data_IF_865382249474
#
_entry.id   IF_865382249474
#
_cell.length_a   1.000
_cell.length_b   1.000
_cell.length_c   1.000
_cell.angle_alpha   90.00
_cell.angle_beta   90.00
_cell.angle_gamma   90.00
#
_symmetry.space_group_name_H-M   'P 1'
#
loop_
_entity.id
_entity.type
_entity.pdbx_description
1 polymer ?
#
# COMPACT_ATOMS: atom_id res chain seq x y z
N UNK A 1 -16.29 26.62 -2.39
CA UNK A 1 -14.98 27.04 -1.91
C UNK A 1 -14.66 25.52 -2.19
N UNK A 2 -13.40 25.31 -2.67
CA UNK A 2 -13.03 23.75 -2.79
C UNK A 2 -11.91 23.45 -1.56
N UNK A 3 -12.08 22.73 -1.30
CA UNK A 3 -11.04 21.56 0.02
C UNK A 3 -10.57 20.39 -0.59
N UNK A 4 -9.31 20.79 0.11
CA UNK A 4 -8.38 19.60 -0.56
C UNK A 4 -7.22 19.11 0.60
N UNK A 5 -6.87 17.91 0.43
CA UNK A 5 -6.11 16.94 1.04
C UNK A 5 -4.99 17.68 0.89
N UNK A 6 -4.16 17.99 2.21
CA UNK A 6 -2.26 18.44 2.47
C UNK A 6 -2.07 17.23 3.33
N UNK A 7 -0.72 16.87 3.36
CA UNK A 7 -0.25 15.59 3.74
C UNK A 7 1.02 16.74 4.24
N UNK A 8 1.54 15.68 5.30
CA UNK A 8 2.66 16.27 5.83
C UNK A 8 3.28 15.43 6.91
N UNK A 9 3.97 15.62 7.47
CA UNK A 9 4.91 14.36 8.50
C UNK A 9 5.54 15.46 9.45
N UNK A 10 5.54 14.75 10.91
CA UNK A 10 6.23 15.29 12.10
C UNK A 10 6.90 14.20 12.38
N UNK A 11 8.76 14.88 12.70
CA UNK A 11 9.67 13.82 12.99
C UNK A 11 10.54 14.75 14.14
N UNK A 12 10.02 14.29 15.57
CA UNK A 12 11.03 14.32 16.49
C UNK A 12 11.36 13.40 17.38
N UNK A 13 12.28 13.40 18.86
CA UNK A 13 12.75 11.93 19.25
C UNK A 13 11.69 11.47 19.63
N UNK A 14 10.73 12.06 20.29
CA UNK A 14 9.32 11.63 20.96
C UNK A 14 8.13 12.60 20.79
N UNK A 15 7.31 11.92 19.75
CA UNK A 15 5.76 12.42 19.93
C UNK A 15 4.98 11.88 20.62
N UNK A 16 3.82 12.36 21.24
CA UNK A 16 2.63 12.04 21.74
C UNK A 16 1.60 12.40 20.58
N UNK A 17 0.86 11.47 19.95
CA UNK A 17 -0.24 11.85 19.31
C UNK A 17 -1.55 12.25 19.73
N UNK A 18 -1.71 12.21 20.85
CA UNK A 18 -2.67 12.97 22.05
C UNK A 18 -2.57 14.46 21.97
N UNK A 19 -1.35 14.77 22.21
CA UNK A 19 -0.95 16.05 22.57
C UNK A 19 -1.02 16.71 21.16
N UNK A 20 -0.39 16.33 20.54
CA UNK A 20 -0.90 16.83 19.27
C UNK A 20 -1.94 17.00 18.37
N UNK A 21 -2.83 16.47 18.84
CA UNK A 21 -4.31 15.94 18.52
C UNK A 21 -5.42 17.53 19.47
N UNK A 22 -4.51 17.63 20.58
CA UNK A 22 -5.07 18.67 21.35
C UNK A 22 -4.62 20.13 20.95
N UNK A 23 -3.22 19.96 20.77
CA UNK A 23 -3.08 21.32 19.69
C UNK A 23 -3.74 21.59 18.58
N UNK A 24 -3.95 20.63 17.62
CA UNK A 24 -4.77 21.14 16.62
C UNK A 24 -6.12 21.42 16.60
N UNK A 25 -6.61 20.92 18.48
CA UNK A 25 -8.22 20.69 18.16
C UNK A 25 -8.08 22.25 19.14
N UNK A 26 -7.24 22.70 19.93
CA UNK A 26 -7.29 24.21 20.17
C UNK A 26 -7.34 25.18 19.33
N UNK A 27 -6.21 24.71 18.23
CA UNK A 27 -6.92 25.84 17.16
C UNK A 27 -7.16 25.81 15.61
N UNK A 28 -8.73 25.10 16.71
CA UNK A 28 -9.74 24.78 15.73
C UNK A 28 -9.41 24.08 14.49
N UNK A 29 -8.32 23.25 14.22
CA UNK A 29 -7.77 22.86 12.95
C UNK A 29 -8.38 21.59 12.17
N UNK A 30 -8.83 20.89 11.27
CA UNK A 30 -9.35 19.91 10.62
C UNK A 30 -8.28 19.22 10.22
N UNK A 31 -8.43 17.85 11.15
CA UNK A 31 -6.74 17.08 10.40
C UNK A 31 -7.38 15.48 10.99
N UNK A 32 -6.53 14.92 10.18
CA UNK A 32 -6.25 13.16 10.56
C UNK A 32 -4.92 13.50 11.22
N UNK A 33 -4.31 12.56 11.96
CA UNK A 33 -3.27 11.81 12.45
C UNK A 33 -3.25 10.45 12.46
N UNK A 34 -2.24 10.03 12.20
CA UNK A 34 -1.72 8.99 11.36
C UNK A 34 -0.17 8.01 12.42
N UNK A 35 0.07 7.27 13.01
CA UNK A 35 1.02 6.82 13.12
C UNK A 35 1.06 5.33 13.46
N UNK A 36 2.38 4.90 13.49
CA UNK A 36 2.48 3.35 13.75
C UNK A 36 2.88 3.17 15.56
N UNK A 37 2.36 2.22 15.97
CA UNK A 37 2.81 2.21 17.79
C UNK A 37 4.27 2.00 18.10
N UNK A 38 4.99 1.72 16.96
CA UNK A 38 6.59 1.06 17.32
C UNK A 38 6.83 2.57 16.42
N UNK A 39 6.56 3.29 16.21
CA UNK A 39 7.42 4.78 15.50
C UNK A 39 6.86 5.80 16.72
N UNK A 40 7.06 6.20 17.53
CA UNK A 40 7.12 6.94 18.25
C UNK A 40 7.65 8.37 17.79
N UNK A 41 8.80 8.40 16.90
CA UNK A 41 9.12 9.29 16.56
C UNK A 41 9.28 10.48 14.66
N UNK A 42 7.93 9.37 14.59
CA UNK A 42 7.36 9.55 13.31
C UNK A 42 5.84 9.89 13.46
N UNK A 43 5.39 10.91 13.14
CA UNK A 43 3.57 10.92 13.02
C UNK A 43 3.24 11.62 11.63
N UNK A 44 2.58 11.36 10.53
CA UNK A 44 1.54 11.87 9.59
C UNK A 44 0.79 12.61 9.98
N UNK A 45 0.29 13.97 9.08
CA UNK A 45 -0.50 14.88 9.35
C UNK A 45 -1.53 14.75 8.32
N UNK A 46 -2.73 15.14 7.75
CA UNK A 46 -3.59 15.22 6.91
C UNK A 46 -4.71 16.46 7.39
N UNK A 47 -4.05 17.32 6.40
CA UNK A 47 -5.01 18.27 6.76
C UNK A 47 -6.17 19.15 5.32
N UNK A 48 -7.17 19.62 6.10
CA UNK A 48 -7.92 20.56 4.42
C UNK A 48 -6.84 21.83 4.50
N UNK A 49 -6.87 21.95 2.66
CA UNK A 49 -6.27 23.23 2.91
C UNK A 49 -7.12 23.76 1.56
N UNK A 50 -7.00 25.17 1.26
CA UNK A 50 -7.38 25.64 0.09
C UNK A 50 -7.23 25.84 -0.80
N UNK A 51 -7.52 26.67 -1.74
CA UNK A 51 -6.47 26.33 -3.04
C UNK A 51 -5.40 28.01 -2.98
N UNK A 52 -5.69 28.89 -2.08
CA UNK A 52 -4.98 30.01 -1.28
C UNK A 52 -3.40 28.75 -0.62
N UNK A 53 -3.52 28.00 0.04
CA UNK A 53 -2.71 27.38 1.16
C UNK A 53 -3.20 27.43 2.39
N UNK A 54 -4.61 27.75 2.77
CA UNK A 54 -4.98 28.04 4.13
C UNK A 54 -5.33 27.17 4.53
N UNK A 55 -5.50 26.73 5.95
CA UNK A 55 -5.37 25.70 6.53
C UNK A 55 -6.96 25.68 6.97
N UNK A 56 -8.27 24.55 6.56
CA UNK A 56 -9.32 24.34 7.19
C UNK A 56 -9.47 24.46 8.40
N UNK A 57 -10.03 25.08 9.20
CA UNK A 57 -10.56 25.41 10.62
C UNK A 57 -12.42 25.21 10.87
N UNK A 58 -12.50 24.81 11.88
CA UNK A 58 -13.93 24.77 12.21
C UNK A 58 -14.45 25.35 12.91
N UNK A 59 -15.50 27.05 12.32
CA UNK A 59 -15.86 27.46 12.84
C UNK A 59 -17.85 27.73 12.80
N UNK A 60 -18.23 27.40 13.72
CA UNK A 60 -19.38 27.52 14.21
C UNK A 60 -19.93 26.27 13.25
N UNK A 61 -19.26 25.05 13.58
CA UNK A 61 -19.74 23.79 12.44
C UNK A 61 -19.55 23.90 11.53
N UNK A 62 -18.53 24.55 10.36
CA UNK A 62 -18.58 25.11 9.14
C UNK A 62 -17.02 25.07 8.68
N UNK A 63 -16.22 24.04 8.31
CA UNK A 63 -14.58 24.90 7.78
C UNK A 63 -15.15 26.20 6.85
N UNK A 64 -13.93 26.92 7.25
CA UNK A 64 -13.48 28.31 7.14
C UNK A 64 -12.13 28.37 7.27
N UNK A 65 -11.56 28.85 6.05
CA UNK A 65 -10.33 29.58 5.95
C UNK A 65 -9.18 29.88 7.61
N UNK A 66 -8.45 29.25 7.98
CA UNK A 66 -7.84 29.49 9.02
C UNK A 66 -6.33 30.37 8.62
N UNK A 67 -5.49 29.87 9.36
CA UNK A 67 -4.01 30.41 9.19
C UNK A 67 -3.65 29.21 7.52
N UNK A 68 -2.09 30.39 7.19
CA UNK A 68 -1.27 29.78 6.04
C UNK A 68 -0.76 28.17 6.91
N UNK A 69 -0.40 27.36 5.60
CA UNK A 69 -0.34 26.07 6.20
C UNK A 69 1.22 25.99 6.83
N UNK A 70 1.73 26.87 6.36
CA UNK A 70 3.38 27.60 6.59
C UNK A 70 3.62 27.63 8.26
N UNK A 71 2.19 29.15 8.25
CA UNK A 71 2.01 29.54 9.98
C UNK A 71 1.96 27.97 10.82
N UNK A 72 1.06 26.95 10.18
CA UNK A 72 0.75 25.94 11.45
C UNK A 72 1.82 24.74 11.54
N UNK A 73 3.00 24.92 10.68
CA UNK A 73 3.97 24.14 10.52
C UNK A 73 5.14 24.43 11.04
N UNK A 74 5.34 26.15 11.27
CA UNK A 74 5.86 26.60 12.35
C UNK A 74 5.08 26.17 13.79
N UNK A 75 4.26 26.85 14.18
CA UNK A 75 3.58 26.45 15.02
C UNK A 75 3.50 25.09 15.97
N UNK A 76 3.59 23.96 14.84
CA UNK A 76 3.73 22.66 15.40
C UNK A 76 5.20 22.46 15.58
N UNK A 77 6.17 23.20 15.11
CA UNK A 77 7.56 22.59 14.93
C UNK A 77 8.41 23.76 16.25
N UNK A 78 7.56 24.61 16.74
CA UNK A 78 8.17 25.15 17.52
C UNK A 78 7.14 25.04 18.74
N UNK A 79 6.24 24.33 18.97
CA UNK A 79 5.42 23.24 19.87
C UNK A 79 5.92 21.93 20.51
N UNK A 80 6.45 21.04 19.55
CA UNK A 80 6.64 20.02 19.93
C UNK A 80 8.12 19.80 19.94
N UNK A 81 8.94 21.05 19.33
CA UNK A 81 10.51 20.73 18.98
C UNK A 81 10.99 19.86 18.29
N UNK A 82 9.80 20.13 16.96
CA UNK A 82 9.83 18.77 15.81
C UNK A 82 10.22 19.59 14.29
N UNK A 83 10.83 18.60 13.52
CA UNK A 83 11.15 19.08 12.00
C UNK A 83 9.79 18.48 11.40
N UNK A 84 8.73 19.70 11.01
CA UNK A 84 7.57 19.66 9.86
C UNK A 84 7.67 19.59 8.56
N UNK A 85 7.63 18.75 8.41
CA UNK A 85 7.56 18.72 6.35
C UNK A 85 6.29 18.78 5.94
N UNK A 86 5.31 19.85 5.40
CA UNK A 86 4.04 19.87 5.12
C UNK A 86 4.30 19.73 3.44
N UNK A 87 3.16 19.50 2.71
CA UNK A 87 3.36 19.15 1.09
C UNK A 87 3.10 20.65 0.36
N UNK A 88 4.05 21.64 -0.17
CA UNK A 88 4.57 22.92 -0.68
C UNK A 88 4.84 23.58 0.40
N UNK A 89 5.09 23.08 1.70
CA UNK A 89 6.13 24.16 2.48
C UNK A 89 7.39 23.72 2.40
N UNK A 90 8.27 23.98 2.17
CA UNK A 90 9.74 23.97 2.11
C UNK A 90 10.31 24.72 3.61
N UNK A 91 11.15 24.13 4.56
CA UNK A 91 11.54 24.46 5.74
C UNK A 91 12.65 25.77 5.74
N UNK A 92 12.20 26.59 6.01
CA UNK A 92 13.66 27.60 6.04
C UNK A 92 14.36 27.62 7.03
N UNK A 93 15.75 26.56 6.97
CA UNK A 93 16.56 26.68 7.79
C UNK A 93 16.83 25.85 9.10
N UNK A 94 16.13 24.51 8.75
CA UNK A 94 16.20 23.78 9.38
C UNK A 94 16.28 22.57 8.61
N UNK A 95 17.83 21.88 8.81
CA UNK A 95 18.10 20.73 8.42
C UNK A 95 17.96 20.54 6.36
N UNK A 96 18.58 21.86 5.65
CA UNK A 96 18.73 21.47 4.57
C UNK A 96 20.49 20.45 4.63
N UNK A 97 20.32 19.72 4.06
CA UNK A 97 21.68 19.08 4.05
C UNK A 97 21.85 19.91 2.76
N UNK A 98 22.57 20.39 2.75
CA UNK A 98 23.41 21.75 1.42
C UNK A 98 24.09 19.83 0.34
N UNK A 99 23.55 20.12 -0.76
CA UNK A 99 24.02 19.37 -1.97
C UNK A 99 25.43 19.66 -1.69
N UNK A 100 26.11 18.83 -0.76
CA UNK A 100 27.57 18.39 -1.54
C UNK A 100 28.50 20.35 -1.81
N UNK A 101 28.78 20.57 -0.94
CA UNK A 101 29.55 22.32 -1.17
C UNK A 101 30.98 20.98 -2.07
N UNK A 102 30.77 21.06 -2.65
CA UNK A 102 32.05 20.99 -3.80
C UNK A 102 33.56 20.95 -3.53
N UNK A 103 34.15 20.52 -2.52
CA UNK A 103 35.50 20.81 -1.48
C UNK A 103 35.66 20.48 -0.24
N UNK A 104 35.02 19.15 0.17
CA UNK A 104 35.69 18.63 1.54
C UNK A 104 35.84 17.14 1.46
N UNK A 105 37.55 16.96 1.63
CA UNK A 105 37.91 15.53 2.29
C UNK A 105 37.46 14.05 1.62
N UNK A 106 38.69 13.45 1.35
CA UNK A 106 38.66 11.74 1.17
C UNK A 106 37.29 11.24 2.32
N UNK A 107 36.63 10.27 1.47
CA UNK A 107 35.53 9.98 1.94
C UNK A 107 36.14 8.48 2.77
N UNK A 108 37.49 8.20 3.07
CA UNK A 108 38.36 7.59 4.11
C UNK A 108 38.65 7.30 5.47
N UNK A 109 37.79 8.75 5.93
CA UNK A 109 38.38 9.10 7.40
C UNK A 109 37.29 9.75 8.39
N UNK A 110 36.44 9.43 7.87
CA UNK A 110 35.04 9.82 9.02
C UNK A 110 33.98 8.34 9.66
N UNK A 111 34.26 7.20 10.04
CA UNK A 111 33.80 6.66 10.33
C UNK A 111 32.73 7.12 11.86
N UNK A 112 32.22 7.95 10.95
CA UNK A 112 30.99 8.63 11.77
C UNK A 112 29.56 8.02 11.56
N UNK A 113 29.07 7.06 12.30
CA UNK A 113 27.75 6.93 12.55
C UNK A 113 26.68 6.86 11.25
N UNK A 114 26.97 7.05 10.29
CA UNK A 114 26.08 6.89 9.34
C UNK A 114 25.32 5.53 9.49
N UNK A 115 23.85 5.27 9.83
CA UNK A 115 23.45 3.52 9.72
C UNK A 115 23.83 3.29 8.62
N UNK A 116 25.11 1.85 8.48
CA UNK A 116 24.73 1.25 7.36
C UNK A 116 23.89 1.08 6.70
N UNK A 117 23.49 1.32 5.48
CA UNK A 117 21.98 0.63 4.38
C UNK A 117 22.01 -0.93 5.81
N UNK A 118 20.68 -0.88 5.89
CA UNK A 118 20.21 -2.27 6.73
C UNK A 118 20.15 -3.15 5.63
N UNK A 119 21.15 -3.99 5.41
CA UNK A 119 21.43 -5.06 4.78
C UNK A 119 20.29 -5.61 4.76
N UNK A 120 19.43 -5.99 3.29
CA UNK A 120 18.21 -7.03 2.70
C UNK A 120 17.60 -7.39 4.07
N UNK A 121 16.56 -6.42 4.19
CA UNK A 121 15.65 -7.07 5.61
C UNK A 121 15.02 -8.28 5.20
N UNK A 122 15.82 -9.26 5.64
CA UNK A 122 14.92 -10.31 5.51
C UNK A 122 13.95 -10.46 6.62
N UNK A 123 13.02 -10.25 6.27
CA UNK A 123 12.20 -10.04 6.71
C UNK A 123 11.24 -11.74 6.82
N UNK A 124 10.75 -12.30 7.81
CA UNK A 124 9.79 -13.37 8.15
C UNK A 124 8.18 -12.94 8.18
N UNK A 125 7.98 -12.61 6.70
CA UNK A 125 6.90 -12.53 6.10
C UNK A 125 5.78 -13.58 5.56
N UNK A 126 4.42 -13.80 5.45
CA UNK A 126 3.57 -14.36 5.09
C UNK A 126 2.87 -13.28 3.92
N UNK A 127 3.15 -13.60 2.27
CA UNK A 127 2.89 -12.79 1.11
C UNK A 127 2.27 -13.51 0.72
N UNK A 128 0.57 -13.01 -0.23
CA UNK A 128 -0.58 -13.50 -0.79
C UNK A 128 -0.13 -11.72 -1.91
N UNK A 129 0.24 -12.75 -2.95
CA UNK A 129 0.09 -11.61 -4.55
C UNK A 129 -0.89 -12.08 -5.33
N UNK A 130 -1.80 -11.34 -5.64
CA UNK A 130 -3.31 -11.64 -6.77
C UNK A 130 -2.29 -10.71 -7.62
N UNK A 131 -2.59 -11.34 -9.40
CA UNK A 131 -1.97 -10.74 -10.19
C UNK A 131 -2.29 -11.49 -11.56
N UNK A 132 -2.67 -9.99 -12.75
CA UNK A 132 -2.90 -10.94 -14.07
C UNK A 132 -1.81 -11.90 -14.49
N UNK A 133 -0.93 -11.82 -14.09
CA UNK A 133 0.52 -13.07 -14.54
C UNK A 133 0.15 -14.10 -14.98
N UNK A 134 0.68 -14.60 -15.79
CA UNK A 134 0.41 -16.09 -16.40
C UNK A 134 1.08 -17.08 -15.90
N UNK A 135 0.65 -18.46 -15.27
CA UNK A 135 1.42 -19.27 -14.58
C UNK A 135 2.56 -19.50 -15.10
N UNK A 136 3.32 -19.62 -16.26
CA UNK A 136 4.23 -19.90 -17.20
C UNK A 136 5.50 -19.11 -15.91
N UNK A 137 4.61 -18.09 -15.60
CA UNK A 137 6.49 -17.17 -14.97
C UNK A 137 6.47 -17.44 -13.44
N UNK A 138 5.63 -18.44 -13.01
CA UNK A 138 5.70 -18.88 -11.53
C UNK A 138 7.04 -19.84 -11.03
N UNK A 139 7.64 -20.38 -12.01
CA UNK A 139 8.77 -21.05 -11.95
C UNK A 139 10.05 -19.83 -11.54
N UNK A 140 9.86 -19.10 -12.69
CA UNK A 140 11.47 -17.92 -12.64
C UNK A 140 10.75 -17.50 -11.16
N UNK A 141 9.70 -17.18 -11.23
CA UNK A 141 10.08 -16.32 -9.56
C UNK A 141 10.07 -16.96 -8.24
N UNK A 142 9.41 -18.26 -8.13
CA UNK A 142 10.80 -19.07 -7.15
C UNK A 142 11.61 -18.96 -7.47
N UNK A 143 12.84 -19.54 -8.29
CA UNK A 143 14.15 -19.30 -8.37
C UNK A 143 14.81 -17.92 -8.85
N UNK A 144 14.38 -16.67 -8.63
CA UNK A 144 14.57 -15.42 -8.76
C UNK A 144 14.82 -14.88 -7.21
N UNK A 145 13.38 -15.30 -6.21
CA UNK A 145 13.06 -15.27 -4.45
C UNK A 145 14.18 -16.22 -4.17
N UNK A 146 14.44 -17.52 -4.87
CA UNK A 146 15.00 -18.42 -4.09
C UNK A 146 14.33 -18.99 -2.98
N UNK A 147 13.27 -19.67 -3.00
CA UNK A 147 12.40 -19.41 -2.08
C UNK A 147 11.24 -20.59 -2.61
N UNK A 148 10.20 -21.96 -1.66
CA UNK A 148 9.15 -21.70 -2.82
C UNK A 148 8.27 -20.55 -3.06
N UNK A 149 7.49 -20.75 -4.27
CA UNK A 149 5.90 -20.37 -4.86
C UNK A 149 4.96 -20.92 -4.91
N UNK A 150 3.91 -20.83 -4.13
CA UNK A 150 2.89 -21.28 -4.00
C UNK A 150 2.01 -21.13 -5.25
N UNK A 151 1.76 -21.23 -5.68
CA UNK A 151 0.39 -20.82 -7.08
C UNK A 151 -0.91 -21.37 -7.27
N UNK A 152 -1.86 -20.70 -7.39
CA UNK A 152 -3.44 -21.44 -7.91
C UNK A 152 -4.22 -20.27 -8.15
N UNK A 153 -4.98 -20.74 -9.36
CA UNK A 153 -5.36 -19.56 -10.39
C UNK A 153 -6.82 -19.32 -9.22
N UNK A 154 -7.16 -18.07 -9.15
CA UNK A 154 -8.01 -17.53 -8.40
C UNK A 154 -9.07 -17.11 -9.33
N UNK A 155 -10.90 -17.13 -9.22
CA UNK A 155 -11.60 -17.08 -9.86
C UNK A 155 -12.11 -15.53 -9.08
N UNK A 156 -11.75 -14.59 -10.24
CA UNK A 156 -12.70 -12.58 -9.60
C UNK A 156 -13.12 -12.01 -10.36
N UNK A 157 -14.48 -12.10 -10.19
CA UNK A 157 -15.58 -11.61 -10.63
C UNK A 157 -16.08 -12.85 -12.21
N UNK A 158 -15.46 -12.18 -13.86
CA UNK A 158 -15.51 -12.59 -14.50
C UNK A 158 -14.11 -13.38 -15.27
N UNK A 159 -12.78 -12.70 -14.37
CA UNK A 159 -12.04 -13.12 -14.94
C UNK A 159 -10.94 -14.28 -13.59
N UNK A 160 -9.94 -14.75 -14.42
CA UNK A 160 -9.07 -15.90 -13.29
C UNK A 160 -7.35 -14.76 -13.25
N UNK A 161 -7.47 -14.96 -12.32
CA UNK A 161 -5.53 -14.59 -11.91
C UNK A 161 -5.41 -15.52 -11.01
N UNK A 162 -3.88 -15.08 -11.18
CA UNK A 162 -2.58 -16.16 -10.05
C UNK A 162 -3.14 -15.08 -8.51
N UNK A 163 -2.96 -16.23 -7.55
CA UNK A 163 -2.37 -15.99 -6.39
C UNK A 163 -1.19 -16.59 -6.20
N UNK A 164 -0.24 -15.80 -5.70
CA UNK A 164 1.03 -16.45 -5.42
C UNK A 164 1.21 -16.38 -3.86
N UNK A 165 1.55 -17.41 -3.17
CA UNK A 165 1.91 -17.50 -1.73
C UNK A 165 3.67 -17.64 -1.74
N UNK A 166 4.21 -17.08 -0.46
CA UNK A 166 5.50 -17.74 0.07
C UNK A 166 5.13 -17.17 1.18
N UNK A 167 5.91 -18.06 1.90
CA UNK A 167 5.96 -17.69 3.53
C UNK A 167 7.76 -17.71 4.30
N UNK A 168 7.83 -17.23 5.30
CA UNK A 168 9.38 -17.28 6.02
C UNK A 168 10.33 -16.57 5.64
N UNK A 169 11.24 -16.56 6.07
CA UNK A 169 12.25 -15.36 5.97
C UNK A 169 12.96 -15.39 4.70
N UNK A 170 12.61 -14.20 3.67
CA UNK A 170 13.44 -14.58 2.80
C UNK A 170 12.99 -13.37 1.64
N UNK A 171 13.64 -13.13 0.35
CA UNK A 171 13.29 -11.72 -0.17
C UNK A 171 11.93 -11.19 -0.74
N UNK A 172 10.95 -10.47 -0.49
CA UNK A 172 9.65 -10.15 -0.96
C UNK A 172 9.15 -10.49 -1.77
N UNK A 173 7.88 -10.99 -2.10
CA UNK A 173 7.08 -10.52 -3.79
C UNK A 173 7.13 -10.09 -4.37
N UNK A 174 7.70 -9.46 -5.53
CA UNK A 174 7.81 -8.30 -6.78
C UNK A 174 9.18 -7.37 -6.51
N UNK A 175 10.02 -8.04 -5.32
CA UNK A 175 11.38 -7.03 -4.77
C UNK A 175 11.95 -6.95 -6.78
N UNK A 176 11.86 -7.75 -6.92
CA UNK A 176 12.40 -7.47 -8.68
C UNK A 176 12.13 -6.87 -9.87
N UNK A 177 10.40 -6.28 -8.84
CA UNK A 177 9.82 -5.42 -10.03
C UNK A 177 8.79 -7.12 -10.91
N UNK A 178 7.69 -5.69 -11.61
CA UNK A 178 6.75 -7.13 -11.89
C UNK A 178 6.90 -6.95 -13.67
N UNK A 179 6.24 -7.85 -14.37
CA UNK A 179 6.14 -7.81 -15.94
C UNK A 179 5.27 -7.04 -16.07
N UNK A 180 4.94 -5.88 -17.02
CA UNK A 180 3.96 -5.11 -17.53
C UNK A 180 2.41 -6.41 -17.46
N UNK A 181 2.81 -7.78 -17.85
CA UNK A 181 1.69 -8.24 -18.16
C UNK A 181 0.78 -8.50 -16.83
N UNK A 182 1.42 -8.32 -15.84
CA UNK A 182 0.81 -8.83 -14.08
C UNK A 182 0.01 -7.88 -13.56
N UNK A 183 0.31 -6.80 -14.14
CA UNK A 183 -0.98 -5.78 -12.99
C UNK A 183 -1.99 -5.49 -13.76
N UNK A 184 -3.13 -5.17 -12.87
CA UNK A 184 -2.54 -4.72 -11.23
C UNK A 184 -1.78 -6.01 -10.57
N UNK A 185 -1.20 -5.50 -9.46
CA UNK A 185 -0.41 -5.98 -8.48
C UNK A 185 -1.32 -5.95 -7.38
N UNK A 186 -2.62 -6.49 -6.60
CA UNK A 186 -2.42 -6.73 -5.06
C UNK A 186 -1.35 -7.37 -4.37
N UNK A 187 -0.72 -7.13 -3.29
CA UNK A 187 0.32 -7.59 -2.43
C UNK A 187 -0.58 -7.54 -0.97
N UNK A 188 -0.70 -8.57 -0.37
CA UNK A 188 -1.36 -9.13 0.97
C UNK A 188 0.03 -9.54 1.75
N UNK A 189 0.12 -8.90 2.83
CA UNK A 189 1.72 -9.51 3.87
C UNK A 189 1.10 -9.12 5.60
N UNK A 190 1.55 -10.40 5.88
CA UNK A 190 1.52 -10.46 7.69
C UNK A 190 2.32 -10.97 7.59
N UNK A 191 3.26 -10.11 8.85
CA UNK A 191 4.39 -10.26 9.57
C UNK A 191 3.81 -10.41 11.24
N UNK A 192 5.02 -9.87 11.90
CA UNK A 192 4.76 -9.80 13.36
C UNK A 192 4.32 -8.83 13.94
N UNK A 193 4.48 -7.60 13.07
CA UNK A 193 3.95 -6.23 13.51
C UNK A 193 2.92 -5.96 12.55
N UNK A 194 2.74 -6.00 11.92
CA UNK A 194 1.45 -5.78 10.49
C UNK A 194 1.36 -6.87 10.06
N UNK A 195 -0.23 -6.28 9.59
CA UNK A 195 -1.47 -6.60 8.12
C UNK A 195 -0.81 -5.32 7.32
N UNK A 196 -0.80 -5.72 6.20
CA UNK A 196 -0.78 -4.80 4.85
C UNK A 196 -1.55 -5.05 3.27
N UNK A 197 -1.97 -4.27 2.83
CA UNK A 197 -2.14 -4.54 1.69
C UNK A 197 -1.79 -3.28 1.06
N UNK A 198 -0.91 -3.21 -0.74
CA UNK A 198 -0.71 -2.35 -1.41
C UNK A 198 -1.15 -3.12 -2.85
N UNK A 199 -1.24 -1.77 -3.64
CA UNK A 199 -2.18 -2.32 -4.95
C UNK A 199 -0.97 -1.37 -5.72
N UNK A 200 -0.49 -2.06 -6.66
CA UNK A 200 0.25 -1.39 -7.91
C UNK A 200 -0.52 -1.51 -8.84
N UNK A 201 -1.00 -0.20 -9.16
CA UNK A 201 -2.12 -0.38 -10.57
C UNK A 201 -1.44 -0.85 -11.93
N UNK A 202 -0.31 -0.62 -12.07
CA UNK A 202 0.65 -0.58 -13.25
C UNK A 202 2.11 -0.38 -13.50
N UNK A 203 3.07 0.07 -14.28
CA UNK A 203 4.08 -0.04 -14.53
C UNK A 203 4.46 1.42 -14.19
N UNK A 204 5.39 1.77 -13.35
CA UNK A 204 5.43 3.14 -13.28
C UNK A 204 5.61 3.78 -14.30
N UNK A 205 5.10 5.01 -14.73
CA UNK A 205 5.00 6.08 -15.85
C UNK A 205 5.79 6.90 -15.22
N UNK A 206 7.05 7.17 -15.43
CA UNK A 206 7.75 8.18 -15.28
C UNK A 206 8.49 8.05 -14.04
N UNK A 207 9.79 8.74 -13.70
CA UNK A 207 9.95 9.30 -12.84
C UNK A 207 9.51 10.35 -11.76
N UNK A 208 8.30 10.09 -11.62
CA UNK A 208 7.49 10.36 -10.60
C UNK A 208 7.04 9.29 -9.35
N UNK A 209 5.96 9.82 -8.37
CA UNK A 209 5.46 8.82 -7.78
C UNK A 209 3.84 8.19 -8.67
N UNK A 210 4.10 6.84 -8.71
CA UNK A 210 3.14 5.98 -9.40
C UNK A 210 1.79 6.88 -8.82
N UNK A 211 1.34 7.32 -9.51
CA UNK A 211 -0.51 7.40 -10.09
C UNK A 211 -1.16 6.49 -9.32
N UNK A 212 -1.73 6.21 -8.42
CA UNK A 212 -2.62 5.62 -7.86
C UNK A 212 -2.32 4.24 -7.18
N UNK A 213 -0.61 3.94 -6.82
CA UNK A 213 -0.63 3.00 -5.89
C UNK A 213 -1.11 3.40 -4.64
N UNK A 214 -1.96 2.34 -3.77
CA UNK A 214 -2.65 2.43 -2.65
C UNK A 214 -2.23 1.40 -1.64
N UNK A 215 -1.64 2.15 -0.49
CA UNK A 215 -1.02 1.43 0.20
C UNK A 215 -2.64 1.02 2.04
N UNK A 216 -2.31 0.19 2.49
CA UNK A 216 -3.10 0.84 3.64
C UNK A 216 -2.42 -0.91 5.22
N UNK A 217 -2.49 -0.04 6.07
CA UNK A 217 -2.35 -0.61 7.11
C UNK A 217 -3.21 -1.10 8.52
N UNK A 218 -3.24 -2.27 8.55
CA UNK A 218 -4.40 -2.67 9.94
C UNK A 218 -3.97 -2.39 11.17
N UNK A 219 -2.43 -2.16 11.75
CA UNK A 219 -1.87 -1.62 12.59
C UNK A 219 -1.47 -0.24 12.77
N UNK A 220 -1.89 0.14 11.43
CA UNK A 220 -1.78 1.79 11.58
C UNK A 220 -3.09 2.49 12.57
N UNK A 221 -2.92 3.47 13.44
CA UNK A 221 -3.78 3.89 14.63
C UNK A 221 -3.83 4.88 13.38
N UNK A 222 -5.26 5.77 13.19
CA UNK A 222 -5.72 6.84 13.20
C UNK A 222 -6.90 7.42 14.00
N UNK A 223 -6.60 8.72 13.68
CA UNK A 223 -7.06 10.26 15.03
C UNK A 223 -7.65 11.52 14.13
N UNK A 224 -8.94 11.30 14.33
CA UNK A 224 -9.72 13.03 13.41
C UNK A 224 -9.33 13.92 14.66
N UNK A 225 -9.14 14.87 14.19
CA UNK A 225 -9.53 16.06 14.88
C UNK A 225 -10.54 17.01 13.87
N UNK A 226 -11.29 17.36 14.65
CA UNK A 226 -12.52 18.33 14.28
C UNK A 226 -12.87 19.93 14.42
N UNK A 227 -11.80 20.31 15.07
CA UNK A 227 -11.65 21.57 15.41
C UNK A 227 -12.51 22.06 16.54
N UNK A 228 -13.41 21.33 17.24
CA UNK A 228 -14.57 22.21 18.09
C UNK A 228 -13.50 22.20 19.50
N UNK A 229 -12.82 22.70 19.56
CA UNK A 229 -12.17 23.11 21.08
C UNK A 229 -12.25 22.23 21.90
N UNK A 230 -11.85 21.14 22.07
CA UNK A 230 -12.28 20.45 23.57
C UNK A 230 -13.77 20.50 23.98
N UNK A 231 -14.79 20.27 23.03
CA UNK A 231 -16.31 20.30 23.72
C UNK A 231 -16.49 18.99 23.11
N UNK A 232 -15.49 18.12 22.22
CA UNK A 232 -16.03 16.65 22.77
C UNK A 232 -15.53 15.95 22.99
N UNK A 233 -15.21 16.05 24.41
CA UNK A 233 -14.17 15.19 24.95
C UNK A 233 -15.41 13.76 25.73
N UNK A 234 -14.93 12.83 24.97
CA UNK A 234 -15.39 11.67 25.99
C UNK A 234 -16.74 10.99 26.38
N UNK A 235 -16.76 10.03 25.55
CA UNK A 235 -17.93 8.70 26.01
C UNK A 235 -17.65 8.06 27.16
N UNK A 236 -16.94 8.41 28.09
CA UNK A 236 -16.89 7.54 29.20
C UNK A 236 -17.80 7.32 30.37
N UNK A 237 -18.08 5.62 30.09
CA UNK A 237 -19.71 5.21 31.03
C UNK A 237 -19.45 5.71 32.89
N UNK A 238 -20.34 6.17 33.35
CA UNK A 238 -20.51 6.53 34.59
C UNK A 238 -22.41 6.72 34.66
N UNK A 239 -22.88 5.67 35.21
CA UNK A 239 -24.07 5.55 35.10
C UNK A 239 -24.67 6.86 36.08
N UNK A 240 -25.33 7.49 35.97
CA UNK A 240 -26.48 8.08 37.44
C UNK A 240 -27.76 8.68 36.60
N UNK A 241 -28.91 8.51 37.02
CA UNK A 241 -30.14 8.84 36.04
C UNK A 241 -30.51 10.44 36.25
N UNK A 242 -31.03 10.68 35.20
CA UNK A 242 -32.03 11.77 34.84
C UNK A 242 -32.30 12.20 34.14
N UNK A 243 -34.03 12.02 33.60
CA UNK A 243 -34.35 12.39 32.48
C UNK A 243 -34.36 13.60 32.27
N UNK A 244 -33.55 13.98 30.88
CA UNK A 244 -34.10 15.27 30.04
C UNK A 244 -33.52 14.91 28.70
N UNK A 245 -34.39 15.26 27.80
CA UNK A 245 -34.71 15.15 26.10
C UNK A 245 -33.28 15.11 25.23
N UNK A 246 -32.55 13.46 25.05
CA UNK A 246 -31.99 13.32 24.43
C UNK A 246 -32.22 13.36 22.57
N UNK A 247 -31.50 14.85 22.53
CA UNK A 247 -31.86 14.99 21.08
C UNK A 247 -31.23 13.77 20.21
N UNK A 248 -31.90 13.01 19.73
CA UNK A 248 -31.55 12.00 18.47
C UNK A 248 -30.41 12.60 18.42
N UNK A 249 -29.21 11.86 17.47
CA UNK A 249 -27.81 12.59 16.96
C UNK A 249 -28.66 13.23 15.60
N UNK A 250 -28.11 14.77 15.45
CA UNK A 250 -28.58 15.26 14.95
C UNK A 250 -28.54 15.07 13.69
N UNK A 251 -28.69 15.23 12.32
CA UNK A 251 -28.55 15.03 10.74
C UNK A 251 -26.87 15.60 10.85
N UNK A 252 -26.02 14.36 10.33
CA UNK A 252 -24.70 14.93 9.77
C UNK A 252 -23.80 15.93 10.14
N UNK A 253 -23.35 15.86 11.23
CA UNK A 253 -21.90 17.53 11.67
C UNK A 253 -20.95 17.40 9.74
N UNK A 254 -21.18 18.46 9.44
CA UNK A 254 -20.58 18.57 7.88
C UNK A 254 -19.20 18.24 8.09
N UNK A 255 -18.81 19.19 9.24
CA UNK A 255 -17.42 19.20 9.47
C UNK A 255 -16.86 17.91 9.04
N UNK A 256 -17.46 17.07 9.75
CA UNK A 256 -16.85 15.26 10.28
C UNK A 256 -16.96 14.66 8.74
N UNK A 257 -18.48 14.96 8.23
CA UNK A 257 -18.61 14.17 6.87
C UNK A 257 -17.87 14.78 6.14
N UNK A 258 -17.52 15.97 6.25
CA UNK A 258 -16.30 16.40 4.88
C UNK A 258 -14.55 15.92 5.16
N UNK A 259 -14.31 16.01 6.71
CA UNK A 259 -13.31 15.72 6.88
C UNK A 259 -13.49 13.75 6.54
N UNK A 260 -14.25 13.23 6.71
CA UNK A 260 -13.91 11.70 6.31
C UNK A 260 -14.07 11.54 4.91
N UNK A 261 -15.30 12.38 4.17
CA UNK A 261 -14.69 12.65 2.76
C UNK A 261 -13.54 12.85 2.40
N UNK A 262 -12.75 13.75 2.54
CA UNK A 262 -11.94 14.32 2.03
C UNK A 262 -10.19 13.66 2.91
N UNK A 263 -9.94 13.23 4.37
CA UNK A 263 -8.98 13.04 4.91
C UNK A 263 -9.01 11.21 5.34
N UNK A 264 -10.42 10.46 4.61
CA UNK A 264 -10.70 9.28 5.20
C UNK A 264 -9.80 8.53 3.87
N UNK A 265 -9.57 7.25 4.63
CA UNK A 265 -9.22 6.02 3.21
C UNK A 265 -9.91 5.68 2.27
N UNK A 266 -11.04 6.83 1.70
CA UNK A 266 -12.08 6.26 0.81
C UNK A 266 -11.84 6.47 -0.35
N UNK A 267 -10.52 6.92 -0.80
CA UNK A 267 -10.02 7.52 -2.26
C UNK A 267 -9.63 5.93 -2.52
N UNK A 268 -8.66 5.45 -1.25
CA UNK A 268 -7.43 4.27 -1.38
C UNK A 268 -8.94 2.83 -1.51
N UNK A 269 -9.54 2.40 -0.90
CA UNK A 269 -10.62 1.95 -0.40
C UNK A 269 -11.09 1.57 -1.99
N UNK A 270 -11.77 2.72 -2.80
CA UNK A 270 -11.49 3.09 -4.13
C UNK A 270 -11.30 2.33 -5.21
N UNK A 271 -9.69 2.73 -4.64
CA UNK A 271 -8.79 2.24 -5.61
C UNK A 271 -8.70 0.55 -5.73
N UNK A 272 -8.43 -0.30 -4.43
CA UNK A 272 -8.58 -1.30 -4.20
C UNK A 272 -9.89 -2.14 -5.24
N UNK A 273 -10.81 -1.39 -4.80
CA UNK A 273 -12.06 -2.23 -5.17
C UNK A 273 -12.40 -1.92 -6.91
N UNK A 274 -12.15 -0.88 -7.86
CA UNK A 274 -11.72 -0.73 -8.67
C UNK A 274 -10.32 -1.92 -9.69
N UNK A 275 -8.99 -1.95 -8.78
CA UNK A 275 -8.30 -2.94 -9.35
C UNK A 275 -8.81 -4.30 -9.38
N UNK A 276 -9.75 -4.65 -8.74
CA UNK A 276 -10.26 -6.60 -8.29
C UNK A 276 -11.74 -6.50 -8.61
N UNK A 277 -11.59 -7.20 -10.11
CA UNK A 277 -13.05 -7.72 -10.44
C UNK A 277 -13.70 -8.15 -9.66
N UNK A 278 -15.23 -7.89 -9.34
CA UNK A 278 -16.07 -8.42 -8.68
C UNK A 278 -15.90 -8.29 -6.97
N UNK A 279 -15.13 -7.34 -6.75
CA UNK A 279 -15.29 -6.57 -5.37
C UNK A 279 -16.06 -5.82 -5.20
N UNK A 280 -16.65 -6.45 -3.93
CA UNK A 280 -17.95 -5.01 -3.13
C UNK A 280 -17.03 -4.06 -2.72
N UNK A 281 -17.19 -2.70 -3.45
CA UNK A 281 -16.58 -1.28 -2.70
C UNK A 281 -16.98 -1.01 -1.32
N UNK A 282 -18.44 -1.00 -0.52
CA UNK A 282 -19.13 -0.98 0.46
C UNK A 282 -17.98 -1.67 1.57
N UNK A 283 -18.34 -3.19 1.44
CA UNK A 283 -17.11 -4.01 1.80
C UNK A 283 -15.63 -3.66 2.03
N UNK A 284 -14.81 -3.08 1.20
CA UNK A 284 -13.71 -2.83 1.04
C UNK A 284 -13.61 -1.60 2.56
N UNK A 285 -14.29 -0.53 2.14
CA UNK A 285 -14.80 0.53 2.68
C UNK A 285 -15.12 0.32 4.11
N UNK A 286 -16.12 -0.92 4.83
CA UNK A 286 -16.30 -1.37 6.11
C UNK A 286 -15.02 -2.13 6.38
N UNK A 287 -14.14 -2.71 5.86
CA UNK A 287 -12.80 -3.57 6.37
C UNK A 287 -11.79 -2.88 6.35
N UNK A 288 -11.73 -1.47 6.52
CA UNK A 288 -10.71 -0.55 6.86
C UNK A 288 -10.99 -0.23 8.05
N UNK A 289 -12.46 0.01 8.65
CA UNK A 289 -12.75 0.49 9.93
C UNK A 289 -12.61 -0.75 10.71
N UNK A 290 -12.25 -1.66 10.41
CA UNK A 290 -12.05 -2.93 11.51
C UNK A 290 -10.44 -3.44 11.48
N UNK A 291 -9.94 -2.98 13.38
CA UNK A 291 -8.75 -3.50 13.22
C UNK A 291 -8.06 -4.93 13.07
N UNK A 292 -6.33 -4.98 12.69
CA UNK A 292 -5.93 -6.00 12.42
C UNK A 292 -6.34 -7.44 11.85
N UNK A 293 -6.24 -8.30 12.15
CA UNK A 293 -6.67 -9.95 11.75
C UNK A 293 -8.39 -9.58 10.94
N UNK A 294 -9.24 -9.26 11.39
CA UNK A 294 -10.79 -8.91 11.80
C UNK A 294 -11.09 -7.95 10.25
N UNK A 295 -9.90 -7.13 10.00
CA UNK A 295 -10.10 -5.76 9.06
C UNK A 295 -9.26 -6.75 7.75
N UNK A 296 -8.45 -7.62 8.09
CA UNK A 296 -7.35 -7.84 6.70
C UNK A 296 -9.11 -9.25 6.39
N UNK A 297 -9.31 -10.25 7.07
CA UNK A 297 -10.22 -11.30 6.74
C UNK A 297 -11.92 -10.30 6.55
N UNK A 298 -11.71 -8.99 6.46
CA UNK A 298 -13.09 -8.71 5.76
C UNK A 298 -12.87 -8.39 4.49
N UNK A 299 -11.89 -7.50 4.69
CA UNK A 299 -10.86 -7.20 3.79
C UNK A 299 -10.84 -8.67 2.33
N UNK A 300 -10.16 -9.52 2.45
CA UNK A 300 -10.11 -10.88 1.68
C UNK A 300 -11.22 -10.83 1.18
N UNK A 301 -12.36 -10.93 1.95
CA UNK A 301 -13.59 -11.64 2.08
C UNK A 301 -14.55 -10.48 1.14
N UNK A 302 -14.45 -9.02 0.75
CA UNK A 302 -14.97 -7.89 0.12
C UNK A 302 -14.49 -8.05 -1.10
N UNK A 303 -13.42 -8.58 -1.49
CA UNK A 303 -12.40 -8.78 -2.38
C UNK A 303 -13.28 -10.07 -3.36
N UNK A 304 -13.87 -10.88 -2.67
CA UNK A 304 -14.39 -12.59 -3.22
C UNK A 304 -13.25 -13.17 -3.24
N UNK A 305 -11.99 -13.58 -2.22
CA UNK A 305 -11.13 -14.47 -2.68
C UNK A 305 -11.64 -15.13 -1.23
N UNK A 306 -10.61 -16.36 -1.20
CA UNK A 306 -11.27 -17.83 -0.51
C UNK A 306 -11.04 -17.59 1.11
N UNK A 307 -11.34 -17.60 1.65
CA UNK A 307 -11.26 -17.82 3.49
C UNK A 307 -9.86 -18.05 3.92
N UNK A 308 -9.69 -18.96 3.16
CA UNK A 308 -8.38 -20.25 3.42
C UNK A 308 -7.36 -18.68 3.07
N UNK A 309 -7.25 -18.02 2.59
CA UNK A 309 -6.37 -16.65 2.36
C UNK A 309 -5.38 -16.45 3.64
N UNK A 310 -6.63 -15.79 4.05
CA UNK A 310 -7.15 -15.18 5.69
C UNK A 310 -6.05 -16.72 6.21
N UNK A 311 -6.60 -17.97 6.45
CA UNK A 311 -5.56 -19.02 6.96
C UNK A 311 -4.38 -19.41 6.82
N UNK A 312 -3.85 -18.89 5.47
CA UNK A 312 -2.63 -19.14 5.24
C UNK A 312 -1.70 -17.71 5.70
N UNK A 313 -2.48 -16.64 5.49
CA UNK A 313 -1.39 -15.06 5.43
C UNK A 313 -1.45 -15.11 7.49
N UNK A 314 -2.47 -15.49 8.01
CA UNK A 314 -2.35 -15.79 9.62
C UNK A 314 -1.23 -17.14 10.17
N UNK A 315 -0.74 -17.55 9.32
CA UNK A 315 -0.05 -18.74 9.68
C UNK A 315 -0.94 -19.93 10.31
N UNK A 316 -2.14 -20.24 9.84
CA UNK A 316 -2.90 -21.17 10.34
C UNK A 316 -3.07 -22.12 9.01
N UNK A 317 -2.67 -21.90 8.27
CA UNK A 317 -2.67 -23.24 7.15
C UNK A 317 -1.31 -22.92 6.59
N UNK A 318 -1.03 -24.19 6.02
CA UNK A 318 -0.13 -23.98 4.97
C UNK A 318 -0.46 -23.66 3.60
N UNK A 319 0.76 -22.96 2.50
CA UNK A 319 0.15 -22.54 1.52
C UNK A 319 -0.36 -23.70 0.29
N UNK A 320 0.19 -25.01 0.59
CA UNK A 320 -0.33 -26.44 0.08
C UNK A 320 -1.68 -26.51 0.28
N UNK A 321 -1.96 -26.07 1.32
CA UNK A 321 -3.64 -26.31 1.40
C UNK A 321 -4.58 -25.76 0.87
N UNK A 322 -4.21 -24.40 -0.16
CA UNK A 322 -4.86 -23.81 -1.18
C UNK A 322 -5.72 -24.87 -2.23
N UNK A 323 -6.96 -24.88 -2.71
CA UNK A 323 -7.52 -24.92 -3.51
C UNK A 323 -7.00 -25.85 -5.16
N UNK A 324 -6.29 -26.08 -5.65
CA UNK A 324 -5.39 -26.40 -6.63
C UNK A 324 -4.23 -25.71 -6.55
N UNK A 325 -3.21 -25.72 -5.67
CA UNK A 325 -2.29 -24.99 -5.51
C UNK A 325 -1.45 -25.83 -5.65
N UNK A 326 -0.20 -25.34 -6.77
CA UNK A 326 0.52 -26.04 -6.77
C UNK A 326 2.12 -25.16 -7.01
N UNK A 327 2.96 -25.92 -5.91
CA UNK A 327 4.63 -25.90 -5.17
C UNK A 327 5.11 -25.42 -6.39
N UNK A 328 5.97 -24.56 -6.93
CA UNK A 328 7.21 -24.33 -7.98
C UNK A 328 8.67 -23.79 -6.25
N UNK A 329 9.22 -25.01 -6.85
CA UNK A 329 10.72 -24.69 -5.60
C UNK A 329 11.85 -24.42 -6.75
N UNK A 330 12.78 -23.55 -5.97
CA UNK A 330 13.55 -22.41 -6.36
C UNK A 330 14.60 -23.62 -7.44
N UNK A 331 15.05 -23.57 -8.69
CA UNK A 331 15.45 -24.18 -9.29
C UNK A 331 16.55 -22.97 -9.55
N UNK A 332 18.11 -23.79 -10.63
CA UNK A 332 18.81 -22.93 -11.65
C UNK A 332 17.83 -21.86 -12.82
N UNK A 333 18.17 -21.13 -12.85
CA UNK A 333 17.70 -20.08 -14.10
C UNK A 333 17.05 -20.82 -15.43
N UNK A 334 18.14 -21.79 -15.65
CA UNK A 334 18.00 -22.21 -17.27
C UNK A 334 17.40 -23.34 -16.94
N UNK A 335 16.74 -23.73 -15.88
CA UNK A 335 15.85 -24.92 -15.46
C UNK A 335 14.62 -24.44 -15.20
N UNK A 336 14.18 -23.65 -14.36
CA UNK A 336 13.04 -22.70 -14.66
C UNK A 336 12.19 -21.93 -15.78
N UNK A 337 13.34 -21.82 -16.43
CA UNK A 337 13.14 -21.20 -17.79
C UNK A 337 12.66 -22.12 -19.04
N UNK A 338 13.11 -23.10 -18.82
CA UNK A 338 12.59 -24.50 -19.29
C UNK A 338 11.58 -24.94 -18.71
N UNK A 339 11.08 -25.05 -17.49
CA UNK A 339 9.73 -25.15 -17.01
C UNK A 339 8.96 -24.05 -17.63
N UNK A 340 8.95 -23.19 -17.43
CA UNK A 340 8.19 -21.82 -17.72
C UNK A 340 8.28 -22.36 -19.24
N UNK A 341 8.54 -22.38 -20.53
CA UNK A 341 8.50 -23.17 -21.70
C UNK A 341 7.96 -23.97 -21.90
N UNK A 342 7.56 -24.79 -21.33
CA UNK A 342 7.22 -26.27 -21.29
C UNK A 342 5.40 -26.26 -20.61
N UNK A 343 5.29 -25.42 -19.40
CA UNK A 343 3.79 -25.05 -19.23
C UNK A 343 3.36 -24.20 -20.61
N UNK A 344 3.80 -23.02 -21.23
CA UNK A 344 3.35 -22.70 -22.56
C UNK A 344 3.02 -23.61 -23.52
N UNK A 345 3.75 -24.44 -23.78
CA UNK A 345 3.95 -25.78 -24.79
C UNK A 345 2.53 -26.77 -24.79
N UNK A 346 2.61 -26.91 -23.09
CA UNK A 346 1.18 -27.36 -22.91
C UNK A 346 0.14 -27.19 -23.13
N UNK A 347 0.08 -25.65 -22.38
CA UNK A 347 -1.57 -25.23 -22.71
C UNK A 347 -1.44 -24.75 -23.95
N UNK A 348 -0.91 -24.47 -24.64
CA UNK A 348 -0.82 -24.17 -26.14
C UNK A 348 -1.23 -25.50 -27.15
N UNK A 349 -0.78 -26.83 -26.53
CA UNK A 349 -1.44 -27.96 -26.82
C UNK A 349 -2.82 -28.39 -26.55
N UNK A 350 -2.96 -27.88 -25.07
CA UNK A 350 -4.57 -27.96 -24.89
C UNK A 350 -5.60 -27.48 -25.27
N UNK A 351 -4.78 -26.43 -26.02
CA UNK A 351 -6.03 -24.84 -26.37
C UNK A 351 -6.11 -25.45 -27.93
N UNK A 352 -5.00 -25.73 -28.83
CA UNK A 352 -5.15 -26.82 -29.78
C UNK A 352 -6.00 -27.93 -29.92
N UNK A 353 -6.40 -28.80 -29.03
CA UNK A 353 -7.17 -29.82 -29.03
C UNK A 353 -8.58 -29.66 -28.80
N UNK A 354 -8.85 -28.19 -27.83
CA UNK A 354 -9.88 -27.56 -27.30
C UNK A 354 -10.34 -26.90 -28.76
N UNK A 355 -9.93 -26.53 -29.33
CA UNK A 355 -10.37 -25.86 -31.04
C UNK A 355 -10.89 -27.00 -31.43
N UNK A 356 -12.48 -26.52 -32.53
CA UNK A 356 -12.67 -26.99 -33.39
C UNK A 356 -11.77 -27.26 -34.57
N UNK A 357 -11.79 -28.46 -34.87
CA UNK A 357 -10.54 -28.87 -36.13
C UNK A 357 -11.34 -28.06 -37.02
N UNK A 358 -10.33 -27.24 -37.62
CA UNK A 358 -10.53 -26.47 -39.21
C UNK A 358 -9.26 -26.64 -39.43
N UNK A 359 -9.10 -27.23 -40.64
CA UNK A 359 -7.65 -27.61 -41.40
C UNK A 359 -6.84 -27.05 -41.53
N UNK A 360 -6.67 -25.75 -41.56
CA UNK A 360 -5.90 -24.28 -41.51
C UNK A 360 -5.28 -24.02 -40.91
N UNK A 361 -5.16 -23.92 -39.84
CA UNK A 361 -4.47 -22.80 -38.82
C UNK A 361 -3.79 -23.58 -38.10
N UNK A 362 -3.21 -24.88 -38.37
CA UNK A 362 -1.79 -25.28 -37.54
C UNK A 362 -0.51 -25.13 -38.13
N UNK A 363 -0.04 -24.44 -39.22
CA UNK A 363 0.79 -24.29 -39.69
C UNK A 363 1.46 -22.92 -39.77
N UNK A 364 0.63 -21.42 -39.09
CA UNK A 364 1.23 -20.35 -38.39
C UNK A 364 1.55 -19.98 -37.11
N UNK A 365 1.55 -20.97 -36.15
CA UNK A 365 2.13 -20.87 -34.69
C UNK A 365 3.21 -21.15 -34.41
N UNK A 366 3.61 -22.42 -34.95
CA UNK A 366 4.89 -22.74 -34.80
C UNK A 366 5.67 -21.67 -34.93
N UNK A 367 5.70 -20.90 -36.14
CA UNK A 367 7.22 -20.16 -36.72
C UNK A 367 7.04 -18.96 -36.02
N UNK A 368 5.82 -18.18 -34.75
CA UNK A 368 6.18 -17.22 -34.39
C UNK A 368 6.83 -17.36 -33.39
N UNK A 369 6.86 -18.39 -32.22
CA UNK A 369 7.36 -18.69 -30.89
C UNK A 369 8.87 -19.01 -30.76
N UNK A 370 9.37 -19.12 -32.05
CA UNK A 370 10.25 -19.30 -31.84
C UNK A 370 11.35 -17.51 -32.41
N UNK A 371 10.59 -17.00 -33.02
CA UNK A 371 11.15 -15.86 -33.27
C UNK A 371 11.25 -14.36 -31.98
N UNK A 372 9.93 -14.72 -31.24
CA UNK A 372 10.48 -13.97 -29.90
C UNK A 372 11.02 -14.23 -28.87
N UNK A 373 11.62 -15.50 -28.83
CA UNK A 373 12.57 -16.38 -27.84
C UNK A 373 13.87 -15.49 -28.58
N UNK A 374 14.26 -15.55 -29.51
CA UNK A 374 15.65 -15.11 -30.15
C UNK A 374 15.73 -13.66 -29.74
N UNK A 375 14.86 -12.90 -29.98
CA UNK A 375 14.06 -11.21 -29.92
C UNK A 375 14.78 -10.72 -28.08
N UNK A 376 14.32 -11.76 -27.66
CA UNK A 376 14.27 -11.62 -26.17
C UNK A 376 16.24 -11.86 -25.80
N UNK A 377 16.84 -12.97 -26.12
CA UNK A 377 18.11 -12.69 -25.83
C UNK A 377 19.50 -11.90 -26.51
N UNK A 378 18.54 -11.24 -27.73
CA UNK A 378 19.50 -10.28 -28.30
C UNK A 378 19.50 -8.79 -27.78
N UNK A 379 17.92 -8.70 -27.25
CA UNK A 379 17.60 -7.09 -26.42
C UNK A 379 18.58 -7.43 -25.36
N UNK A 380 18.57 -8.46 -24.54
CA UNK A 380 19.26 -8.25 -23.36
C UNK A 380 20.74 -8.22 -23.70
N UNK A 381 21.42 -8.87 -24.63
CA UNK A 381 22.59 -8.49 -25.04
C UNK A 381 22.89 -6.99 -25.25
N UNK A 382 22.59 -6.43 -25.82
CA UNK A 382 22.39 -5.24 -25.99
C UNK A 382 22.44 -4.78 -25.27
N UNK A 383 21.56 -4.48 -23.94
CA UNK A 383 21.63 -3.40 -22.82
C UNK A 383 22.58 -4.06 -21.90
N UNK A 384 23.61 -4.85 -21.72
CA UNK A 384 24.89 -5.37 -21.51
C UNK A 384 25.41 -4.76 -21.71
N UNK A 385 25.96 -4.94 -23.27
CA UNK A 385 26.77 -3.56 -23.86
C UNK A 385 26.95 -1.87 -23.76
N UNK A 386 25.83 -1.51 -23.11
CA UNK A 386 25.66 -0.03 -22.81
C UNK A 386 25.56 0.16 -21.58
N UNK A 387 26.09 -0.46 -20.59
CA UNK A 387 26.45 -0.54 -19.25
C UNK A 387 28.13 -0.99 -19.30
#
# INVERSE_FOLDING_TARGET
MTWNRTEGVLVAPTLDPEAVAAHLDAAAVVARLEWYPGTEHLLSVSILSDGAGRVGTNRDGQVAPGPAIAELADGLGTAFDADVLMEGVYPEGRHTLEPDAEGAADPAAVDDGIPGVVEDDVHDARTVVLTAMSMRQAPLQASLLRRDVTVTEQPVGEETRLLLVTTGTGHELGVHGWDPDAYPVLRLQVDDEDRTATLLPGPEASEGEPEGVAVFSWAMHSRFVFGDGGTSGGSSGGSSGGSSGGSAPSASDPVRALAHDLLGDGDDAALFAAAIPGAEPEAVVASFARPGAEGLAAFIAALGLPAAVTEVLEGRAEPESLPSAVVHHPERLDRAAAASAKIVLSSGAQAVRAAPATPWVGRATVAAACAVAAGLVVRWLLRRAQR
#
